data_IF_890926088288
#
_entry.id   IF_890926088288
#
_cell.length_a   1.000
_cell.length_b   1.000
_cell.length_c   1.000
_cell.angle_alpha   90.00
_cell.angle_beta   90.00
_cell.angle_gamma   90.00
#
_symmetry.space_group_name_H-M   'P 1'
#
loop_
_entity.id
_entity.type
_entity.pdbx_description
1 polymer ?
#
# COMPACT_ATOMS: atom_id res chain seq x y z
N UNK A 1 -21.96 0.13 8.12
CA UNK A 1 -21.38 1.27 7.27
C UNK A 1 -20.55 2.06 7.95
N UNK A 2 -19.27 2.21 7.22
CA UNK A 2 -17.84 2.81 7.79
C UNK A 2 -18.49 4.30 7.75
N UNK A 3 -18.01 4.51 8.73
CA UNK A 3 -17.81 6.23 9.40
C UNK A 3 -16.60 6.48 9.19
N UNK A 4 -16.73 7.57 7.62
CA UNK A 4 -15.59 8.21 7.17
C UNK A 4 -14.40 8.97 8.00
N UNK A 5 -15.05 10.19 9.11
CA UNK A 5 -14.58 11.00 10.13
C UNK A 5 -13.86 10.36 10.64
N UNK A 6 -14.86 8.67 11.33
CA UNK A 6 -13.87 7.75 12.34
C UNK A 6 -12.81 8.33 11.88
N UNK A 7 -13.34 7.17 10.32
CA UNK A 7 -12.16 6.06 9.58
C UNK A 7 -10.82 7.19 9.16
N UNK A 8 -11.34 8.50 8.73
CA UNK A 8 -10.10 9.14 8.24
C UNK A 8 -9.30 9.70 9.44
N UNK A 9 -10.09 10.11 10.94
CA UNK A 9 -9.45 10.43 12.03
C UNK A 9 -7.84 9.44 11.95
N UNK A 10 -8.37 7.66 12.39
CA UNK A 10 -8.36 6.83 12.73
C UNK A 10 -6.19 6.30 11.53
N UNK A 11 -7.05 6.49 10.57
CA UNK A 11 -6.19 6.40 9.43
C UNK A 11 -5.01 7.71 9.43
N UNK A 12 -4.90 8.94 9.91
CA UNK A 12 -4.47 10.23 10.11
C UNK A 12 -3.66 9.62 10.96
N UNK A 13 -3.95 9.30 12.19
CA UNK A 13 -3.22 8.86 13.88
C UNK A 13 -2.32 8.09 13.39
N UNK A 14 -2.82 6.44 12.54
CA UNK A 14 -1.93 5.68 12.01
C UNK A 14 -1.04 6.35 11.35
N UNK A 15 -1.17 7.03 9.80
CA UNK A 15 0.37 7.60 8.97
C UNK A 15 0.86 8.31 9.78
N UNK A 16 0.33 9.26 11.08
CA UNK A 16 1.40 9.88 11.86
C UNK A 16 2.23 9.29 12.47
N UNK A 17 1.73 8.49 13.39
CA UNK A 17 2.23 7.50 14.10
C UNK A 17 3.40 6.98 13.57
N UNK A 18 3.76 6.09 12.41
CA UNK A 18 4.30 5.69 11.23
C UNK A 18 5.18 6.46 10.73
N UNK A 19 4.79 7.58 10.62
CA UNK A 19 5.78 8.56 9.94
C UNK A 19 7.17 8.25 9.73
N UNK A 20 8.31 7.63 9.81
CA UNK A 20 9.54 7.61 10.03
C UNK A 20 9.55 6.38 9.04
N UNK A 21 9.33 5.48 9.12
CA UNK A 21 9.42 4.47 8.08
C UNK A 21 9.10 4.98 7.05
N UNK A 22 10.06 4.99 5.84
CA UNK A 22 9.88 4.90 4.29
C UNK A 22 9.40 3.97 3.33
N UNK A 23 9.62 2.70 3.55
CA UNK A 23 8.28 1.79 3.08
C UNK A 23 7.76 1.21 4.23
N UNK A 24 6.12 1.09 3.83
CA UNK A 24 5.15 0.95 4.91
C UNK A 24 4.44 -0.25 4.07
N UNK A 25 4.44 -1.20 4.27
CA UNK A 25 3.63 -2.85 4.16
C UNK A 25 2.26 -2.45 5.10
N UNK A 26 1.18 -1.73 4.51
CA UNK A 26 -0.34 -1.73 5.12
C UNK A 26 -1.00 -2.98 4.70
N UNK A 27 -1.83 -3.73 5.52
CA UNK A 27 -3.07 -4.49 5.27
C UNK A 27 -4.00 -3.84 5.92
N UNK A 28 -5.03 -3.86 5.00
CA UNK A 28 -6.39 -3.36 6.03
C UNK A 28 -7.14 -4.77 5.20
N UNK A 29 -7.48 -5.09 6.80
CA UNK A 29 -9.09 -5.90 7.22
C UNK A 29 -10.13 -5.31 6.89
N UNK A 30 -10.87 -5.12 5.95
CA UNK A 30 -12.30 -5.12 5.81
C UNK A 30 -12.78 -6.48 5.71
N UNK A 31 -14.30 -6.25 6.75
CA UNK A 31 -15.50 -7.01 6.67
C UNK A 31 -15.82 -7.35 5.56
N UNK A 32 -16.14 -6.56 4.49
CA UNK A 32 -16.91 -6.63 3.11
C UNK A 32 -16.06 -6.07 2.22
N UNK A 33 -15.87 -6.62 0.55
CA UNK A 33 -14.88 -5.71 -0.27
C UNK A 33 -15.56 -4.62 -0.74
N UNK A 34 -16.49 -4.20 -0.36
CA UNK A 34 -17.44 -2.61 -1.32
C UNK A 34 -16.41 -1.88 0.28
N UNK A 35 -16.77 -2.10 1.31
CA UNK A 35 -15.45 -1.44 2.15
C UNK A 35 -14.62 -0.91 2.07
N UNK A 36 -13.70 -1.58 0.88
CA UNK A 36 -12.47 -1.21 0.64
C UNK A 36 -12.30 -0.15 -0.10
N UNK A 37 -13.52 0.30 -1.24
CA UNK A 37 -13.73 1.42 -2.03
C UNK A 37 -13.77 2.76 -1.11
N UNK A 38 -14.51 2.62 0.59
CA UNK A 38 -14.95 3.81 1.24
C UNK A 38 -13.08 4.12 1.89
N UNK A 39 -12.40 2.96 1.95
CA UNK A 39 -10.42 3.31 3.07
C UNK A 39 -9.86 3.64 1.72
N UNK A 40 -10.56 3.51 0.22
CA UNK A 40 -9.78 4.36 -1.04
C UNK A 40 -9.73 5.72 -0.95
N UNK A 41 -11.11 6.36 -0.84
CA UNK A 41 -11.89 7.71 -1.10
C UNK A 41 -11.31 8.64 0.05
N UNK A 42 -11.03 7.51 1.15
CA UNK A 42 -10.41 8.50 2.58
C UNK A 42 -8.84 8.65 2.56
N UNK A 43 -8.53 7.50 2.55
CA UNK A 43 -7.06 8.03 1.63
C UNK A 43 -6.70 8.87 0.37
N UNK A 44 -7.47 8.55 -0.22
CA UNK A 44 -7.42 10.40 -1.26
C UNK A 44 -7.86 11.40 -0.67
N UNK A 45 -8.33 11.50 0.33
CA UNK A 45 -8.90 12.69 0.93
C UNK A 45 -7.45 13.05 1.40
N UNK A 46 -6.94 11.92 2.51
CA UNK A 46 -5.93 12.44 3.43
C UNK A 46 -4.63 12.59 2.62
N UNK A 47 -4.29 12.31 1.20
CA UNK A 47 -2.86 11.96 0.85
C UNK A 47 -3.34 12.83 -0.96
N UNK A 48 -3.75 14.50 -0.92
CA UNK A 48 -3.91 14.48 -2.16
C UNK A 48 -2.98 14.81 -2.90
N UNK A 49 -2.06 14.83 -2.61
CA UNK A 49 -0.65 14.79 -3.49
C UNK A 49 -0.23 13.86 -3.65
N UNK A 50 -0.40 12.66 -3.59
CA UNK A 50 0.24 11.64 -3.43
C UNK A 50 -0.15 10.35 -4.53
N UNK A 51 0.87 10.14 -5.81
CA UNK A 51 0.42 9.26 -6.57
C UNK A 51 0.14 7.69 -5.88
N UNK A 52 -0.88 7.54 -6.95
CA UNK A 52 -1.43 6.37 -6.79
C UNK A 52 -1.21 5.22 -8.12
N UNK A 53 -0.92 3.87 -7.43
CA UNK A 53 -0.65 3.15 -8.43
C UNK A 53 -1.65 2.08 -8.02
N UNK A 54 -2.78 1.57 -9.04
CA UNK A 54 -3.83 0.81 -9.12
C UNK A 54 -3.87 0.25 -10.43
N UNK A 55 -3.76 -1.05 -10.45
CA UNK A 55 -4.65 -1.90 -11.85
C UNK A 55 -5.33 -1.09 -12.47
N UNK A 56 -5.56 -0.62 -13.91
CA UNK A 56 -6.52 -0.35 -14.54
C UNK A 56 -7.00 1.08 -14.47
N UNK A 57 -6.24 2.06 -13.80
CA UNK A 57 -6.84 3.67 -13.20
C UNK A 57 -5.60 4.32 -13.71
N UNK A 58 -4.35 4.13 -14.95
CA UNK A 58 -3.75 5.21 -14.95
C UNK A 58 -2.70 4.92 -15.53
N UNK A 59 -2.20 5.87 -16.64
CA UNK A 59 -1.09 6.07 -17.37
C UNK A 59 0.17 5.78 -17.02
N UNK A 60 0.22 5.04 -15.91
CA UNK A 60 1.47 5.74 -14.94
C UNK A 60 1.77 4.53 -13.89
N UNK A 61 0.94 3.08 -14.13
CA UNK A 61 1.09 2.14 -13.30
C UNK A 61 2.02 1.41 -14.56
N UNK A 62 3.26 0.73 -14.32
CA UNK A 62 3.86 -0.22 -15.66
C UNK A 62 3.03 -1.25 -16.07
N UNK A 63 2.74 -1.19 -17.36
CA UNK A 63 2.34 -2.39 -17.65
C UNK A 63 2.39 -3.53 -17.74
N UNK A 64 1.59 -4.40 -17.83
CA UNK A 64 1.07 -5.75 -17.06
C UNK A 64 2.48 -6.34 -17.88
N UNK A 65 2.78 -6.58 -19.39
CA UNK A 65 3.46 -7.02 -20.22
C UNK A 65 4.90 -6.15 -20.18
N UNK A 66 5.11 -5.43 -19.57
CA UNK A 66 6.55 -4.83 -19.54
C UNK A 66 7.54 -5.77 -19.08
N UNK A 67 9.03 -5.66 -19.59
CA UNK A 67 9.96 -6.47 -19.06
C UNK A 67 10.64 -5.70 -18.20
N UNK A 68 11.12 -6.46 -16.94
CA UNK A 68 11.49 -5.91 -15.95
C UNK A 68 11.99 -4.84 -15.99
N UNK A 69 13.34 -4.78 -17.32
CA UNK A 69 14.16 -3.81 -17.46
C UNK A 69 12.93 -2.35 -17.68
N UNK A 70 11.98 -2.48 -18.28
CA UNK A 70 11.28 -1.37 -18.71
C UNK A 70 10.18 -0.83 -17.67
N UNK A 71 9.92 -2.07 -16.92
CA UNK A 71 9.30 -1.42 -15.51
C UNK A 71 10.28 -0.52 -15.02
N UNK A 72 11.50 -1.16 -14.61
CA UNK A 72 12.88 -0.40 -14.08
C UNK A 72 13.27 0.92 -14.78
N UNK A 73 13.46 0.68 -15.63
CA UNK A 73 13.67 2.23 -16.31
C UNK A 73 12.35 3.47 -16.33
N UNK A 74 10.80 2.88 -16.26
CA UNK A 74 9.64 3.73 -16.53
C UNK A 74 9.82 4.03 -15.14
N UNK A 75 10.07 3.46 -13.89
CA UNK A 75 10.34 4.05 -12.76
C UNK A 75 10.80 4.93 -12.31
N UNK A 76 12.41 4.41 -12.93
CA UNK A 76 14.07 5.34 -12.40
C UNK A 76 13.89 6.78 -13.19
N UNK A 77 13.33 6.81 -14.46
CA UNK A 77 12.88 7.84 -15.10
C UNK A 77 12.15 8.76 -15.06
N UNK A 78 11.33 8.19 -14.60
CA UNK A 78 9.92 9.29 -14.40
C UNK A 78 10.62 9.82 -13.28
N UNK A 79 11.53 9.67 -12.50
CA UNK A 79 12.42 10.96 -11.70
C UNK A 79 11.01 11.26 -10.36
N UNK A 80 10.36 10.37 -10.08
CA UNK A 80 9.45 10.61 -9.05
C UNK A 80 9.62 11.49 -7.60
N UNK A 81 9.25 12.72 -7.69
CA UNK A 81 9.36 13.41 -6.59
C UNK A 81 8.22 13.42 -5.40
N UNK A 82 7.62 12.24 -5.67
CA UNK A 82 6.10 12.31 -4.90
C UNK A 82 6.04 11.27 -4.01
N UNK A 83 5.35 11.20 -2.84
CA UNK A 83 4.95 10.04 -2.25
C UNK A 83 4.53 9.27 -3.11
N UNK A 84 4.43 7.80 -2.65
CA UNK A 84 3.50 6.74 -3.39
C UNK A 84 2.62 5.71 -2.80
N UNK A 85 1.30 5.34 -3.60
CA UNK A 85 0.52 4.95 -2.58
C UNK A 85 0.05 3.88 -4.13
N UNK A 86 0.91 2.30 -3.38
CA UNK A 86 0.55 1.25 -3.95
C UNK A 86 -0.33 0.40 -3.89
N UNK A 87 -1.96 0.12 -4.58
CA UNK A 87 -2.80 -0.48 -3.99
C UNK A 87 -2.57 -2.03 -4.83
N UNK A 88 -2.90 -2.98 -4.22
CA UNK A 88 -3.26 -3.88 -4.31
C UNK A 88 -1.82 -5.02 -5.13
N UNK A 89 -0.71 -4.33 -4.52
CA UNK A 89 0.34 -5.29 -5.16
C UNK A 89 -0.11 -6.95 -5.73
N UNK A 90 -0.33 -7.41 -5.02
CA UNK A 90 -0.38 -8.87 -5.68
C UNK A 90 -1.27 -9.50 -7.17
N UNK A 91 -2.30 -8.56 -7.31
CA UNK A 91 -3.02 -8.32 -8.68
C UNK A 91 -2.58 -8.31 -9.34
N UNK A 92 -1.65 -7.47 -9.66
CA UNK A 92 -0.54 -7.29 -11.15
C UNK A 92 0.26 -8.19 -10.86
N UNK A 93 0.89 -8.60 -9.74
CA UNK A 93 2.45 -8.88 -9.77
C UNK A 93 2.12 -10.57 -9.69
N UNK A 94 0.27 -11.11 -10.10
CA UNK A 94 0.23 -12.47 -9.61
C UNK A 94 1.03 -13.51 -10.84
N UNK A 95 1.52 -13.01 -11.83
CA UNK A 95 1.83 -13.73 -12.99
C UNK A 95 3.69 -13.89 -12.81
N UNK A 96 3.98 -13.00 -11.46
CA UNK A 96 5.75 -12.51 -11.99
C UNK A 96 5.93 -13.69 -10.80
N UNK A 97 7.68 -14.30 -11.18
CA UNK A 97 8.28 -15.09 -10.43
C UNK A 97 8.71 -14.08 -9.42
N UNK A 98 9.31 -15.48 -8.23
CA UNK A 98 9.85 -14.55 -7.08
C UNK A 98 11.14 -13.15 -7.27
N UNK A 99 11.66 -13.64 -8.17
CA UNK A 99 13.09 -12.93 -8.45
C UNK A 99 12.38 -11.46 -8.71
N UNK A 100 11.96 -11.79 -9.66
CA UNK A 100 10.98 -10.22 -10.76
C UNK A 100 10.41 -9.48 -9.42
N UNK A 101 9.30 -10.31 -8.53
CA UNK A 101 8.73 -9.46 -7.21
C UNK A 101 10.26 -8.48 -6.70
N UNK A 102 11.09 -9.72 -5.93
CA UNK A 102 12.14 -9.14 -5.24
C UNK A 102 12.85 -7.54 -5.95
N UNK A 103 13.46 -8.24 -7.46
CA UNK A 103 13.71 -7.14 -7.96
C UNK A 103 13.24 -6.16 -8.45
N UNK A 104 11.62 -5.86 -8.59
CA UNK A 104 10.96 -4.82 -8.51
C UNK A 104 10.51 -4.05 -6.64
N UNK A 105 11.16 -4.49 -6.11
CA UNK A 105 10.79 -3.92 -4.49
C UNK A 105 12.16 -3.12 -4.27
N UNK A 106 13.05 -4.16 -4.44
CA UNK A 106 14.54 -3.38 -4.32
C UNK A 106 14.73 -1.94 -5.30
N UNK A 107 14.14 -2.19 -6.87
CA UNK A 107 14.44 -1.27 -7.66
C UNK A 107 13.21 0.36 -7.23
N UNK A 108 12.20 -0.21 -6.64
CA UNK A 108 11.31 0.91 -6.19
C UNK A 108 12.05 1.38 -4.98
N UNK A 109 12.53 0.68 -4.09
CA UNK A 109 13.31 0.96 -2.99
C UNK A 109 14.38 2.03 -2.99
N UNK A 110 14.97 1.62 -4.32
CA UNK A 110 16.26 2.79 -4.48
C UNK A 110 15.71 4.06 -5.22
N UNK A 111 14.46 3.91 -6.07
CA UNK A 111 14.17 5.13 -6.85
C UNK A 111 13.57 5.90 -6.24
N UNK A 112 12.54 5.53 -5.10
CA UNK A 112 11.79 6.42 -4.28
C UNK A 112 12.57 6.57 -2.83
N UNK A 113 14.04 6.20 -2.87
CA UNK A 113 14.81 6.42 -1.35
C UNK A 113 14.67 7.77 -0.37
N UNK A 114 13.88 8.98 -0.88
CA UNK A 114 13.35 10.19 -0.66
C UNK A 114 12.26 10.41 0.00
N UNK A 115 11.45 9.02 -0.89
CA UNK A 115 9.89 9.74 -0.58
C UNK A 115 9.23 8.24 -0.27
N UNK A 116 7.98 8.45 0.65
CA UNK A 116 7.40 7.31 1.51
C UNK A 116 6.64 6.77 0.54
N UNK A 117 6.84 5.06 0.19
CA UNK A 117 5.79 4.41 -0.30
C UNK A 117 5.05 3.72 0.69
N UNK A 118 3.84 3.55 0.61
CA UNK A 118 2.72 2.79 1.07
C UNK A 118 2.18 1.49 0.77
N UNK A 119 2.43 0.95 0.58
CA UNK A 119 1.60 -0.49 0.03
C UNK A 119 0.50 -0.79 0.75
N UNK A 120 -0.99 -0.94 -0.01
CA UNK A 120 -2.14 -1.46 0.64
C UNK A 120 -2.57 -2.81 0.07
N UNK A 121 -2.86 -3.54 0.73
CA UNK A 121 -3.78 -4.72 0.53
C UNK A 121 -4.43 -4.94 1.28
N UNK A 122 -6.23 -4.97 0.75
CA UNK A 122 -7.29 -5.35 1.53
C UNK A 122 -7.76 -6.72 1.39
N UNK A 123 -8.00 -7.44 2.97
CA UNK A 123 -7.88 -9.03 3.37
C UNK A 123 -8.82 -8.55 3.87
N UNK A 124 -9.43 -10.30 4.48
CA UNK A 124 -10.60 -10.57 5.13
C UNK A 124 -9.27 -10.73 6.19
N UNK A 125 -10.85 -10.38 7.55
CA UNK A 125 -10.34 -10.67 8.98
C UNK A 125 -9.68 -12.19 8.68
N UNK A 126 -10.25 -12.89 8.07
CA UNK A 126 -9.53 -14.75 8.65
C UNK A 126 -8.26 -14.41 8.14
N UNK A 127 -8.34 -14.37 6.55
CA UNK A 127 -6.78 -14.53 6.13
C UNK A 127 -5.88 -13.64 6.81
N UNK A 128 -5.84 -12.51 6.94
CA UNK A 128 -4.96 -11.48 8.38
C UNK A 128 -4.53 -11.99 9.52
N UNK A 129 -5.84 -12.77 10.21
CA UNK A 129 -5.70 -13.50 11.34
C UNK A 129 -4.31 -15.03 11.29
N UNK A 130 -4.34 -15.70 10.22
CA UNK A 130 -3.46 -16.60 9.56
C UNK A 130 -2.23 -15.83 9.64
N UNK A 131 -2.29 -14.22 9.15
CA UNK A 131 -0.83 -13.72 8.60
C UNK A 131 -0.41 -12.65 9.94
N UNK A 132 -0.97 -13.02 10.97
CA UNK A 132 -0.62 -12.65 12.38
C UNK A 132 0.98 -12.91 12.63
N UNK A 133 1.88 -14.12 12.33
CA UNK A 133 3.35 -14.00 12.21
C UNK A 133 3.40 -13.01 11.77
N UNK A 134 3.16 -12.39 10.90
CA UNK A 134 4.23 -11.17 9.60
C UNK A 134 3.42 -9.89 9.74
N UNK A 135 1.87 -10.18 10.40
CA UNK A 135 1.76 -8.37 10.60
C UNK A 135 1.15 -8.47 12.02
N UNK A 136 1.25 -6.51 12.64
CA UNK A 136 0.77 -6.90 13.85
C UNK A 136 -0.87 -5.64 13.40
N UNK A 137 -1.30 -6.19 14.26
CA UNK A 137 -2.98 -5.68 14.77
C UNK A 137 -2.80 -3.98 14.83
N UNK A 138 -3.56 -3.06 14.67
CA UNK A 138 -3.48 -1.67 14.89
C UNK A 138 -4.46 -1.66 15.73
N UNK A 139 -5.14 -1.34 16.40
CA UNK A 139 -6.92 -1.53 16.93
C UNK A 139 -7.15 -0.02 16.72
N UNK A 140 -8.53 -0.09 16.26
CA UNK A 140 -9.01 1.19 15.47
C UNK A 140 -10.51 1.24 15.94
N UNK A 141 -10.27 1.81 17.21
CA UNK A 141 -11.84 1.77 18.38
C UNK A 141 -12.73 1.85 17.75
N UNK A 142 -13.68 1.33 17.81
CA UNK A 142 -14.67 0.71 17.07
C UNK A 142 -15.22 1.15 15.39
N UNK A 143 -13.94 0.99 14.89
CA UNK A 143 -13.93 0.95 13.09
C UNK A 143 -13.91 -0.53 12.52
N UNK A 144 -15.25 -0.56 11.90
CA UNK A 144 -15.43 -2.26 11.41
C UNK A 144 -14.05 -2.48 10.12
N UNK A 145 -13.25 -1.70 10.08
CA UNK A 145 -11.63 -1.81 9.62
C UNK A 145 -10.81 -2.06 10.40
N UNK A 146 -9.74 -2.90 10.43
CA UNK A 146 -8.63 -3.16 11.29
C UNK A 146 -7.31 -2.79 10.37
N UNK A 147 -6.48 -1.71 10.77
CA UNK A 147 -5.15 -1.60 10.29
C UNK A 147 -4.28 -2.54 10.70
N UNK A 148 -3.58 -3.29 9.32
CA UNK A 148 -2.59 -3.94 10.16
C UNK A 148 -0.92 -3.89 9.69
N UNK A 149 0.06 -3.55 10.34
CA UNK A 149 0.89 -3.41 9.42
C UNK A 149 2.17 -4.39 9.71
N UNK A 150 3.26 -4.78 8.53
CA UNK A 150 4.07 -5.75 8.55
C UNK A 150 4.97 -5.33 9.50
N UNK A 151 5.75 -6.71 10.19
CA UNK A 151 6.20 -6.76 11.15
C UNK A 151 7.63 -6.32 10.45
N UNK A 152 8.23 -6.53 9.10
CA UNK A 152 9.39 -7.26 8.71
C UNK A 152 9.55 -5.61 8.19
N UNK A 153 9.07 -4.52 8.41
CA UNK A 153 9.48 -2.77 8.29
C UNK A 153 10.60 -2.74 9.08
N UNK A 154 11.65 -2.15 8.31
CA UNK A 154 13.31 -1.83 8.98
C UNK A 154 12.36 -0.74 10.53
N UNK A 155 12.39 -0.59 11.77
CA UNK A 155 12.20 -0.06 12.71
C UNK A 155 13.72 0.32 12.65
N UNK A 156 13.83 1.56 12.34
CA UNK A 156 15.07 2.50 12.38
C UNK A 156 15.19 2.61 14.00
#
# INVERSE_FOLDING_TARGET
MIDRNLLAENLQIFLNTYHHARYRGIALSVKEVLDGQVVFEVLQTLLPTWRIWQMGQGNDVPDLSCHRLDFIQQSIEQGQRENLLVLYPEEWMQSWNLVDKESFWTSLAESFGRHTVITISFETHETLRLLSASFKAWDMEASPVQLWLSKHQPWD
#
